data_IF_308496835775
#
_entry.id   IF_308496835775
#
_cell.length_a   1.000
_cell.length_b   1.000
_cell.length_c   1.000
_cell.angle_alpha   90.00
_cell.angle_beta   90.00
_cell.angle_gamma   90.00
#
_symmetry.space_group_name_H-M   'P 1'
#
loop_
_entity.id
_entity.type
_entity.pdbx_description
1 polymer ?
#
# COMPACT_ATOMS: atom_id res chain seq x y z
N UNK A 1 40.82 -7.76 17.91
CA UNK A 1 39.67 -8.12 16.82
C UNK A 1 38.20 -7.67 16.39
N UNK A 2 38.59 -6.57 15.44
CA UNK A 2 36.69 -6.31 15.01
C UNK A 2 35.89 -6.75 14.17
N UNK A 3 34.85 -7.25 14.81
CA UNK A 3 34.31 -7.90 14.00
C UNK A 3 33.55 -7.14 12.86
N UNK A 4 33.65 -7.06 11.69
CA UNK A 4 33.26 -6.31 10.71
C UNK A 4 32.21 -7.24 9.85
N UNK A 5 30.79 -7.09 10.47
CA UNK A 5 29.26 -7.33 9.99
C UNK A 5 29.29 -7.32 8.61
N UNK A 6 29.43 -8.09 7.82
CA UNK A 6 29.84 -8.19 6.31
C UNK A 6 27.84 -7.12 6.16
N UNK A 7 27.95 -5.74 5.74
CA UNK A 7 26.91 -5.13 5.32
C UNK A 7 26.34 -5.96 4.12
N UNK A 8 25.02 -6.24 4.24
CA UNK A 8 24.09 -6.71 3.30
C UNK A 8 23.84 -5.85 2.19
N UNK A 9 24.38 -6.69 0.77
CA UNK A 9 24.50 -5.72 -0.22
C UNK A 9 23.57 -6.42 -1.26
N UNK A 10 22.71 -6.03 -1.77
CA UNK A 10 21.34 -5.87 -2.87
C UNK A 10 22.78 -6.56 -3.83
N UNK A 11 22.25 -7.97 -4.36
CA UNK A 11 23.22 -8.43 -5.25
C UNK A 11 22.60 -8.18 -6.73
N UNK A 12 21.61 -7.48 -6.79
CA UNK A 12 21.05 -6.83 -8.88
C UNK A 12 20.19 -5.80 -8.77
N UNK A 13 20.98 -4.65 -9.22
CA UNK A 13 20.21 -3.11 -9.58
C UNK A 13 19.26 -3.49 -10.16
N UNK A 14 18.88 -4.29 -10.69
CA UNK A 14 17.61 -4.69 -11.31
C UNK A 14 16.31 -4.68 -10.37
N UNK A 15 17.11 -5.52 -9.53
CA UNK A 15 16.30 -6.48 -8.21
C UNK A 15 15.76 -5.20 -7.50
N UNK A 16 16.26 -4.33 -7.31
CA UNK A 16 16.51 -2.60 -6.08
C UNK A 16 15.16 -1.94 -7.00
N UNK A 17 15.56 -1.43 -7.96
CA UNK A 17 14.50 -0.77 -8.92
C UNK A 17 13.25 -1.77 -9.00
N UNK A 18 13.13 -2.65 -9.50
CA UNK A 18 11.64 -3.34 -9.38
C UNK A 18 11.12 -3.63 -8.02
N UNK A 19 11.41 -4.07 -7.03
CA UNK A 19 11.25 -3.86 -5.57
C UNK A 19 10.62 -1.97 -5.16
N UNK A 20 11.60 -1.16 -5.71
CA UNK A 20 10.64 0.10 -5.31
C UNK A 20 9.77 0.74 -6.13
N UNK A 21 10.09 0.32 -7.65
CA UNK A 21 8.60 0.70 -8.15
C UNK A 21 7.29 -0.68 -7.98
N UNK A 22 7.43 -1.52 -7.50
CA UNK A 22 6.19 -1.69 -6.87
C UNK A 22 6.07 -1.33 -5.81
N UNK A 23 6.45 -0.78 -4.81
CA UNK A 23 6.43 -0.62 -3.92
C UNK A 23 5.45 1.56 -3.94
N UNK A 24 6.09 1.86 -5.55
CA UNK A 24 5.87 3.31 -5.74
C UNK A 24 4.37 3.22 -6.35
N UNK A 25 3.92 2.22 -7.05
CA UNK A 25 2.72 2.01 -7.69
C UNK A 25 1.59 1.55 -7.95
N UNK A 26 0.44 2.16 -6.42
CA UNK A 26 -0.59 1.38 -5.68
C UNK A 26 -1.59 1.68 -7.05
N UNK A 27 -3.23 0.51 -6.37
CA UNK A 27 -4.06 0.66 -6.39
C UNK A 27 -5.10 1.60 -6.97
N UNK A 28 -4.56 2.58 -5.84
CA UNK A 28 -5.43 4.18 -5.42
C UNK A 28 -5.38 4.95 -6.97
N UNK A 29 -3.69 4.89 -7.14
CA UNK A 29 -3.27 5.89 -8.56
C UNK A 29 -4.16 4.65 -9.75
N UNK A 30 -4.32 3.85 -9.95
CA UNK A 30 -4.72 3.14 -11.44
C UNK A 30 -6.61 3.16 -11.00
N UNK A 31 -7.19 3.23 -10.74
CA UNK A 31 -8.89 3.63 -9.87
C UNK A 31 -9.43 4.54 -9.93
N UNK A 32 -8.29 5.79 -9.12
CA UNK A 32 -8.83 7.21 -8.65
C UNK A 32 -8.23 7.95 -10.06
N UNK A 33 -7.21 7.73 -10.63
CA UNK A 33 -6.73 8.79 -11.53
C UNK A 33 -7.59 9.09 -12.93
N UNK A 34 -8.41 7.86 -13.26
CA UNK A 34 -9.06 8.04 -14.36
C UNK A 34 -10.40 8.53 -14.16
N UNK A 35 -10.90 8.54 -12.99
CA UNK A 35 -12.21 8.98 -12.89
C UNK A 35 -12.08 10.53 -12.63
N UNK A 36 -10.94 10.87 -12.24
CA UNK A 36 -10.36 12.71 -12.39
C UNK A 36 -10.00 13.10 -13.30
N UNK A 37 -9.67 12.43 -14.01
CA UNK A 37 -8.78 12.77 -15.30
C UNK A 37 -9.84 13.21 -16.26
N UNK A 38 -11.15 12.32 -16.23
CA UNK A 38 -12.33 12.36 -17.07
C UNK A 38 -12.93 13.54 -16.59
N UNK A 39 -13.57 14.09 -15.42
CA UNK A 39 -14.03 14.60 -14.88
C UNK A 39 -13.01 16.24 -14.61
N UNK A 40 -12.02 16.58 -15.29
CA UNK A 40 -11.36 17.66 -15.26
C UNK A 40 -10.73 18.19 -16.36
N UNK A 41 -11.40 17.44 -17.32
CA UNK A 41 -10.76 17.87 -19.14
C UNK A 41 -9.52 17.41 -19.61
N UNK A 42 -9.49 15.73 -18.95
CA UNK A 42 -8.45 14.97 -19.39
C UNK A 42 -6.95 15.36 -19.58
N UNK A 43 -6.70 15.33 -20.42
CA UNK A 43 -5.23 15.86 -21.19
C UNK A 43 -4.74 17.31 -20.44
N UNK A 44 -5.47 18.12 -20.39
CA UNK A 44 -5.11 19.23 -19.43
C UNK A 44 -4.92 18.97 -17.87
N UNK A 45 -5.43 18.60 -17.29
CA UNK A 45 -5.48 17.56 -15.98
C UNK A 45 -4.39 16.96 -15.76
N UNK A 46 -4.11 16.19 -16.76
CA UNK A 46 -2.88 15.06 -16.90
C UNK A 46 -1.36 16.09 -16.79
N UNK A 47 -1.33 17.10 -17.36
CA UNK A 47 -0.01 17.95 -16.94
C UNK A 47 0.06 18.44 -15.71
N UNK A 48 -0.95 19.62 -15.56
CA UNK A 48 -0.80 20.05 -14.16
C UNK A 48 -0.69 19.20 -12.95
N UNK A 49 -1.14 17.64 -13.10
CA UNK A 49 -1.09 16.99 -12.49
C UNK A 49 0.81 16.25 -12.37
N UNK A 50 0.97 16.06 -13.23
CA UNK A 50 2.24 15.37 -13.60
C UNK A 50 3.00 16.62 -13.29
N UNK A 51 3.67 17.85 -13.31
CA UNK A 51 3.75 19.26 -12.76
C UNK A 51 3.85 19.36 -10.86
N UNK A 52 2.31 19.38 -10.48
CA UNK A 52 2.56 19.15 -9.21
C UNK A 52 3.13 18.12 -8.89
N UNK A 53 3.12 16.99 -9.48
CA UNK A 53 4.08 15.79 -8.82
C UNK A 53 5.34 15.70 -8.79
N UNK A 54 6.14 16.52 -9.98
CA UNK A 54 7.53 16.70 -9.94
C UNK A 54 7.51 17.28 -8.95
N UNK A 55 7.02 19.02 -8.48
CA UNK A 55 7.03 20.15 -7.42
C UNK A 55 7.17 19.26 -6.13
N UNK A 56 6.19 18.62 -5.91
CA UNK A 56 6.09 18.11 -4.25
C UNK A 56 6.43 16.68 -3.79
N UNK A 57 5.67 15.41 -5.00
CA UNK A 57 6.37 14.38 -4.78
C UNK A 57 8.13 14.02 -5.00
N UNK A 58 8.38 14.81 -5.92
CA UNK A 58 9.95 14.67 -5.97
C UNK A 58 10.72 15.20 -4.45
N UNK A 59 10.08 16.50 -4.37
CA UNK A 59 10.44 17.11 -3.09
C UNK A 59 10.36 16.07 -1.75
N UNK A 60 8.72 15.80 -1.74
CA UNK A 60 9.11 14.71 -0.05
C UNK A 60 10.02 13.54 0.00
N UNK A 61 9.87 12.73 -1.54
CA UNK A 61 10.72 11.81 -2.18
C UNK A 61 12.20 11.84 -1.55
N UNK A 62 12.90 13.16 -1.75
CA UNK A 62 14.01 13.71 -1.83
C UNK A 62 14.21 13.90 -0.06
N UNK A 63 13.16 14.64 0.58
CA UNK A 63 13.24 14.13 1.89
C UNK A 63 13.19 12.99 2.96
N UNK A 64 12.26 12.04 2.56
CA UNK A 64 12.11 10.91 2.75
C UNK A 64 13.71 10.08 2.87
N UNK A 65 14.10 10.22 1.41
CA UNK A 65 15.78 9.56 1.29
C UNK A 65 16.72 10.40 2.19
N UNK A 66 16.38 11.35 2.18
CA UNK A 66 17.92 11.93 3.20
C UNK A 66 17.38 12.00 4.97
N UNK A 67 16.71 11.84 5.17
CA UNK A 67 15.88 11.23 6.56
C UNK A 67 16.43 9.70 6.60
N UNK A 68 16.26 8.75 5.78
CA UNK A 68 16.08 7.20 5.70
C UNK A 68 17.87 7.07 6.05
N UNK A 69 18.98 7.96 5.21
CA UNK A 69 20.06 7.74 5.20
C UNK A 69 20.95 8.43 6.60
N UNK A 70 20.03 9.34 6.79
CA UNK A 70 20.54 10.35 8.27
C UNK A 70 20.76 9.09 9.50
N UNK A 71 19.15 8.15 9.05
CA UNK A 71 18.59 6.96 10.00
C UNK A 71 19.85 5.72 9.98
N UNK A 72 20.09 5.65 8.95
CA UNK A 72 21.06 4.35 8.77
C UNK A 72 22.37 3.93 9.04
N UNK A 73 22.68 5.80 8.86
CA UNK A 73 24.28 6.21 9.30
C UNK A 73 24.53 5.86 10.65
N UNK A 74 23.92 6.19 11.54
CA UNK A 74 23.51 5.78 12.65
C UNK A 74 23.42 4.37 13.57
N UNK A 75 23.25 3.65 12.75
CA UNK A 75 22.87 2.27 13.09
C UNK A 75 21.78 1.73 13.54
N UNK A 76 20.28 2.49 13.09
CA UNK A 76 18.99 1.90 13.58
C UNK A 76 18.20 2.18 12.32
N UNK A 77 17.67 1.07 12.14
CA UNK A 77 17.11 0.56 10.50
C UNK A 77 15.62 0.73 10.75
N UNK A 78 15.22 1.27 12.12
CA UNK A 78 13.85 1.57 12.40
C UNK A 78 13.18 2.90 12.41
N UNK A 79 11.80 2.77 11.80
CA UNK A 79 11.63 4.49 11.83
C UNK A 79 11.38 5.00 13.02
N UNK A 80 10.99 4.29 14.50
CA UNK A 80 11.45 5.26 15.68
C UNK A 80 12.79 5.23 16.36
N UNK A 81 13.49 4.19 15.90
CA UNK A 81 15.13 4.80 16.22
C UNK A 81 15.85 5.61 15.20
N UNK A 82 15.28 5.68 13.96
CA UNK A 82 15.98 6.89 13.37
C UNK A 82 15.25 8.39 13.77
N UNK A 83 14.21 8.30 14.16
CA UNK A 83 13.26 9.57 14.89
C UNK A 83 14.36 9.68 16.21
N UNK A 84 14.52 9.31 17.00
CA UNK A 84 14.68 9.00 17.77
C UNK A 84 16.86 9.88 17.82
N UNK A 85 16.97 8.98 17.06
CA UNK A 85 18.70 9.35 16.59
C UNK A 85 19.05 10.80 15.79
N UNK A 86 18.06 11.30 15.16
CA UNK A 86 17.50 12.96 14.32
C UNK A 86 17.46 13.42 15.47
N UNK A 87 16.76 13.78 16.07
CA UNK A 87 15.92 14.26 17.05
C UNK A 87 16.65 14.93 18.30
N UNK A 88 17.54 13.82 18.57
CA UNK A 88 18.28 13.68 20.04
C UNK A 88 17.65 13.89 21.43
N UNK A 89 16.45 13.46 21.31
CA UNK A 89 15.28 13.70 22.62
C UNK A 89 14.39 12.49 22.33
N UNK A 90 14.54 11.53 23.83
CA UNK A 90 13.63 10.97 23.56
C UNK A 90 12.20 10.23 23.68
N UNK A 91 11.70 12.28 23.35
CA UNK A 91 10.23 12.00 23.51
C UNK A 91 9.57 12.20 21.96
N UNK A 92 10.56 12.20 20.86
CA UNK A 92 9.96 12.00 19.45
C UNK A 92 9.98 10.62 18.95
N UNK A 93 10.33 9.83 20.10
CA UNK A 93 9.92 8.31 19.61
C UNK A 93 8.43 7.70 19.79
N UNK A 94 7.92 9.04 19.99
CA UNK A 94 6.39 8.44 19.93
C UNK A 94 5.74 8.89 18.57
N UNK A 95 6.31 9.98 18.03
CA UNK A 95 5.91 10.65 16.78
C UNK A 95 6.30 9.59 15.94
N UNK A 96 7.71 8.75 15.54
CA UNK A 96 8.30 7.95 14.90
C UNK A 96 7.04 6.33 15.26
N UNK A 97 6.71 5.90 16.14
CA UNK A 97 5.52 5.13 16.53
C UNK A 97 4.22 5.19 15.32
N UNK A 98 3.72 6.57 15.41
CA UNK A 98 2.27 6.73 14.81
C UNK A 98 2.89 6.90 13.28
N UNK A 99 4.03 7.28 12.90
CA UNK A 99 4.42 7.00 11.46
C UNK A 99 4.31 5.86 10.84
N UNK A 100 4.84 4.53 11.93
CA UNK A 100 4.38 2.97 11.13
C UNK A 100 3.01 3.28 11.41
N UNK A 101 2.22 2.66 12.47
CA UNK A 101 0.60 2.92 12.79
C UNK A 101 0.23 3.20 11.77
N UNK A 102 0.26 4.99 11.19
CA UNK A 102 -0.75 4.60 9.90
C UNK A 102 -0.43 3.95 8.74
N UNK A 103 0.33 3.41 8.02
CA UNK A 103 0.47 2.76 6.92
C UNK A 103 0.28 1.12 7.03
N UNK A 104 0.49 0.94 8.49
CA UNK A 104 -0.12 -0.22 9.04
C UNK A 104 -1.40 -0.49 8.67
N UNK A 105 -2.16 0.20 9.40
CA UNK A 105 -4.07 0.50 9.36
C UNK A 105 -4.19 0.88 7.81
N UNK A 106 -3.58 1.77 7.35
CA UNK A 106 -4.02 1.29 5.93
C UNK A 106 -3.92 -0.02 5.32
N UNK A 107 -2.50 -0.41 4.84
CA UNK A 107 -2.68 -1.77 4.61
C UNK A 107 -3.29 -2.93 5.00
N UNK A 108 -3.74 -2.61 6.21
CA UNK A 108 -4.74 -4.18 6.42
C UNK A 108 -6.18 -3.78 5.72
N UNK A 109 -6.55 -2.61 5.86
CA UNK A 109 -8.09 -2.41 4.24
C UNK A 109 -7.45 -2.49 3.29
N UNK A 110 -6.26 -2.24 2.80
CA UNK A 110 -5.67 -2.97 1.20
C UNK A 110 -5.70 -4.45 1.38
N UNK A 111 -5.34 -4.74 1.86
CA UNK A 111 -5.20 -6.62 1.98
C UNK A 111 -6.70 -6.98 1.92
N UNK A 112 -7.62 -6.39 2.57
CA UNK A 112 -9.10 -6.85 2.00
C UNK A 112 -10.03 -6.57 1.33
N UNK A 113 -8.88 -5.34 0.33
CA UNK A 113 -9.27 -5.45 -0.93
C UNK A 113 -8.90 -6.42 -1.84
N UNK A 114 -7.84 -6.47 -1.97
CA UNK A 114 -6.98 -7.06 -2.88
C UNK A 114 -6.85 -8.98 -2.19
N UNK A 115 -7.79 -9.18 -1.21
CA UNK A 115 -8.45 -10.48 -0.70
C UNK A 115 -10.11 -10.89 -1.99
N UNK A 116 -10.51 -9.95 -1.85
CA UNK A 116 -11.89 -9.82 -2.75
C UNK A 116 -11.59 -9.65 -4.18
N UNK A 117 -10.37 -8.98 -4.83
CA UNK A 117 -10.11 -9.10 -6.30
C UNK A 117 -9.52 -10.12 -6.79
N UNK A 118 -8.89 -10.87 -5.88
CA UNK A 118 -8.26 -12.34 -5.89
C UNK A 118 -9.22 -13.72 -6.34
N UNK A 119 -9.91 -13.59 -5.36
CA UNK A 119 -11.22 -13.94 -5.27
C UNK A 119 -11.85 -14.12 -6.51
N UNK A 120 -12.65 -12.73 -7.08
CA UNK A 120 -13.31 -12.79 -8.45
C UNK A 120 -11.95 -13.16 -9.52
N UNK A 121 -10.77 -12.91 -9.43
CA UNK A 121 -9.68 -13.58 -10.29
C UNK A 121 -9.54 -15.15 -10.44
N UNK A 122 -9.42 -15.83 -9.37
CA UNK A 122 -9.56 -16.91 -9.26
C UNK A 122 -10.92 -17.35 -9.92
N UNK A 123 -12.01 -17.50 -9.58
CA UNK A 123 -13.35 -17.48 -10.45
C UNK A 123 -13.39 -17.16 -11.76
N UNK A 124 -12.80 -15.95 -12.35
CA UNK A 124 -12.45 -15.88 -13.71
C UNK A 124 -11.92 -17.33 -14.79
N UNK A 125 -10.88 -17.54 -13.68
CA UNK A 125 -10.10 -18.62 -14.17
C UNK A 125 -10.75 -19.98 -14.42
N UNK A 126 -11.50 -20.03 -13.48
CA UNK A 126 -12.60 -21.42 -13.11
C UNK A 126 -13.39 -21.46 -13.67
N UNK A 127 -14.08 -20.20 -14.40
CA UNK A 127 -15.25 -20.39 -15.46
C UNK A 127 -16.57 -20.28 -14.50
N UNK A 128 -16.62 -19.65 -13.58
CA UNK A 128 -17.31 -19.93 -12.73
C UNK A 128 -18.57 -18.46 -12.20
N UNK A 129 -17.98 -17.81 -12.94
CA UNK A 129 -18.39 -16.07 -13.21
C UNK A 129 -20.34 -16.41 -14.34
N UNK A 130 -20.85 -16.89 -13.06
CA UNK A 130 -22.49 -16.12 -13.71
C UNK A 130 -22.85 -14.98 -13.79
N UNK A 131 -22.39 -14.09 -15.07
CA UNK A 131 -23.00 -12.64 -15.27
C UNK A 131 -24.52 -12.84 -15.30
N UNK A 132 -25.27 -13.51 -15.13
CA UNK A 132 -26.52 -13.58 -15.65
C UNK A 132 -27.70 -13.50 -14.15
N UNK A 133 -27.19 -13.88 -13.38
CA UNK A 133 -28.10 -14.10 -12.07
C UNK A 133 -27.38 -12.71 -11.22
N UNK A 134 -28.86 -11.59 -11.03
CA UNK A 134 -28.19 -10.43 -10.15
C UNK A 134 -28.01 -10.58 -8.96
N UNK A 135 -28.10 -12.11 -8.50
CA UNK A 135 -27.94 -12.26 -7.00
C UNK A 135 -27.00 -13.44 -6.51
N UNK A 136 -26.01 -13.34 -5.21
CA UNK A 136 -25.48 -13.98 -4.54
C UNK A 136 -24.24 -14.21 -5.95
N UNK A 137 -23.12 -13.60 -5.61
CA UNK A 137 -21.57 -13.91 -5.98
C UNK A 137 -20.31 -13.39 -4.59
N UNK A 138 -21.46 -14.05 -3.68
CA UNK A 138 -20.81 -14.38 -2.17
C UNK A 138 -21.94 -16.35 -1.77
N UNK A 139 -21.57 -16.78 -2.34
CA UNK A 139 -21.57 -18.23 -1.73
C UNK A 139 -19.92 -18.15 -1.49
N UNK A 140 -19.80 -18.20 -0.01
CA UNK A 140 -18.51 -19.01 0.26
C UNK A 140 -18.33 -20.82 0.12
N UNK A 141 -16.89 -20.58 -0.76
CA UNK A 141 -16.28 -21.61 -0.81
C UNK A 141 -16.68 -22.73 0.18
N UNK A 142 -17.55 -23.39 -0.18
CA UNK A 142 -18.13 -24.22 1.57
C UNK A 142 -16.31 -25.03 2.37
N UNK A 143 -17.40 -24.26 3.33
CA UNK A 143 -16.87 -24.27 4.62
C UNK A 143 -16.69 -23.08 5.40
N UNK A 144 -17.91 -23.25 6.17
CA UNK A 144 -17.68 -22.16 7.56
C UNK A 144 -16.98 -20.75 7.51
N UNK A 145 -17.55 -20.30 7.85
CA UNK A 145 -17.63 -18.56 9.32
C UNK A 145 -18.77 -17.42 8.75
N UNK A 146 -19.45 -17.75 9.80
CA UNK A 146 -19.67 -16.27 10.72
C UNK A 146 -20.90 -15.62 9.13
N UNK A 147 -22.24 -15.13 9.03
CA UNK A 147 -23.55 -15.46 10.22
C UNK A 147 -24.85 -15.72 9.60
N UNK A 148 -25.53 -15.94 10.10
CA UNK A 148 -27.27 -16.55 9.69
C UNK A 148 -28.25 -15.30 9.88
N UNK A 149 -27.79 -14.40 8.83
CA UNK A 149 -29.65 -13.62 9.06
C UNK A 149 -30.28 -12.72 7.91
N UNK A 150 -30.94 -14.22 7.77
CA UNK A 150 -32.33 -13.78 6.48
C UNK A 150 -33.13 -15.58 7.07
N UNK A 151 -33.31 -15.80 8.00
CA UNK A 151 -34.31 -16.74 8.21
C UNK A 151 -35.64 -15.92 9.01
N UNK A 152 -35.68 -14.78 8.42
CA UNK A 152 -37.58 -14.65 9.02
C UNK A 152 -37.58 -13.52 7.96
N UNK A 153 -38.60 -13.52 7.17
CA UNK A 153 -39.46 -13.27 6.00
C UNK A 153 -39.87 -14.09 5.33
N UNK A 154 -40.64 -15.10 5.38
CA UNK A 154 -41.19 -16.01 4.43
C UNK A 154 -42.44 -16.64 5.26
N UNK A 155 -42.99 -15.95 5.39
CA UNK A 155 -44.81 -16.71 5.96
C UNK A 155 -45.54 -15.99 4.93
N UNK A 156 -45.92 -16.21 4.23
CA UNK A 156 -47.11 -16.24 3.02
C UNK A 156 -47.54 -17.50 2.29
#
# INVERSE_FOLDING_TARGET
MSSSHPKESWNSRIGIILAVSGSAVGLGNFLRFPGLAAKHGGGAFMLAYFVSFLIIGLSICWAEWAMGRAGGQKGRNSSPGILAAITGQSNYKYFGVIGVLIPVMIYMYYVYIEAWCLGYSVNFLAGNLDFTSGEEVFTPVKGDVMCPLNAVTDEG
#
